data_IF_548697124157
#
_entry.id   IF_548697124157
#
_cell.length_a   1.000
_cell.length_b   1.000
_cell.length_c   1.000
_cell.angle_alpha   90.00
_cell.angle_beta   90.00
_cell.angle_gamma   90.00
#
_symmetry.space_group_name_H-M   'P 1'
#
loop_
_entity.id
_entity.type
_entity.pdbx_description
1 polymer ?
#
# COMPACT_ATOMS: atom_id res chain seq x y z
N UNK A 1 6.24 15.92 11.31
CA UNK A 1 6.25 15.74 9.33
C UNK A 1 4.92 15.48 8.92
N UNK A 2 3.66 15.71 8.36
CA UNK A 2 2.45 15.51 7.99
C UNK A 2 2.62 14.25 7.46
N UNK A 3 2.49 12.58 7.86
CA UNK A 3 2.90 11.63 7.87
C UNK A 3 1.86 11.70 6.23
N UNK A 4 2.88 10.75 5.23
CA UNK A 4 2.14 10.75 3.63
C UNK A 4 0.29 9.78 3.63
N UNK A 5 -0.26 9.74 5.03
CA UNK A 5 -1.52 9.43 5.21
C UNK A 5 -2.50 9.14 3.71
N UNK A 6 -2.47 10.31 2.51
CA UNK A 6 -2.84 10.63 1.12
C UNK A 6 -2.17 9.32 0.49
N UNK A 7 -1.03 8.75 0.93
CA UNK A 7 -0.52 7.83 -0.07
C UNK A 7 -0.84 6.44 0.60
N UNK A 8 -1.36 6.62 1.66
CA UNK A 8 -1.66 5.16 2.28
C UNK A 8 -2.85 4.75 2.01
N UNK A 9 -3.93 5.92 2.24
CA UNK A 9 -5.57 6.25 1.54
C UNK A 9 -5.53 5.85 0.36
N UNK A 10 -4.84 6.28 -0.73
CA UNK A 10 -4.77 6.07 -2.17
C UNK A 10 -4.82 4.92 -2.85
N UNK A 11 -3.66 4.07 -1.81
CA UNK A 11 -3.08 2.54 -1.86
C UNK A 11 -4.25 1.68 -1.49
N UNK A 12 -5.28 1.60 -0.50
CA UNK A 12 -5.74 1.04 0.14
C UNK A 12 -7.05 1.16 -0.99
N UNK A 13 -7.65 2.81 -1.55
CA UNK A 13 -8.31 2.49 -1.95
C UNK A 13 -8.01 1.37 -3.80
N UNK A 14 -7.22 1.84 -4.34
CA UNK A 14 -6.65 0.85 -5.35
C UNK A 14 -6.64 -0.30 -4.85
N UNK A 15 -6.29 -1.29 -3.59
CA UNK A 15 -6.63 -2.20 -3.74
C UNK A 15 -7.94 -2.42 -3.10
N UNK A 16 -9.07 -2.05 -3.06
CA UNK A 16 -10.37 -2.17 -2.67
C UNK A 16 -10.81 -2.28 -4.12
N UNK A 17 -10.71 -1.41 -4.82
CA UNK A 17 -10.58 -1.34 -6.90
C UNK A 17 -10.55 -2.59 -6.98
N UNK A 18 -9.39 -2.88 -7.41
CA UNK A 18 -8.48 -4.13 -8.49
C UNK A 18 -8.94 -5.01 -7.17
N UNK A 19 -8.53 -5.23 -6.35
CA UNK A 19 -9.06 -6.34 -5.18
C UNK A 19 -10.38 -6.74 -5.79
N UNK A 20 -11.28 -6.15 -5.09
CA UNK A 20 -12.54 -5.92 -5.07
C UNK A 20 -13.70 -6.95 -6.50
N UNK A 21 -13.12 -6.02 -6.93
CA UNK A 21 -13.39 -6.36 -9.45
C UNK A 21 -12.95 -7.63 -9.32
N UNK A 22 -11.56 -7.93 -9.14
CA UNK A 22 -10.70 -9.53 -9.10
C UNK A 22 -11.43 -10.55 -8.57
N UNK A 23 -11.96 -10.07 -7.14
CA UNK A 23 -12.79 -11.21 -6.25
C UNK A 23 -14.13 -11.64 -6.93
N UNK A 24 -14.45 -10.23 -7.11
CA UNK A 24 -16.35 -10.74 -7.64
C UNK A 24 -16.29 -11.44 -8.48
N UNK A 25 -15.31 -11.08 -9.58
CA UNK A 25 -15.36 -11.49 -10.97
C UNK A 25 -14.95 -13.04 -10.80
N UNK A 26 -13.87 -13.23 -9.91
CA UNK A 26 -13.35 -14.58 -10.05
C UNK A 26 -14.02 -15.45 -9.63
N UNK A 27 -15.08 -15.14 -8.23
CA UNK A 27 -16.66 -16.53 -7.64
C UNK A 27 -17.36 -16.47 -8.66
N UNK A 28 -17.71 -15.08 -9.23
CA UNK A 28 -18.83 -14.80 -10.25
C UNK A 28 -18.86 -15.92 -11.77
N UNK A 29 -17.66 -15.86 -12.43
CA UNK A 29 -17.36 -16.15 -13.91
C UNK A 29 -16.25 -16.88 -13.77
N UNK A 30 -15.16 -17.19 -12.65
CA UNK A 30 -14.21 -18.11 -12.98
C UNK A 30 -13.23 -17.66 -13.63
N UNK A 31 -13.47 -16.60 -14.38
CA UNK A 31 -12.81 -15.53 -15.34
C UNK A 31 -11.61 -15.19 -14.79
N UNK A 32 -10.43 -15.70 -14.96
CA UNK A 32 -8.99 -14.64 -14.51
C UNK A 32 -8.77 -13.75 -15.42
N UNK A 33 -9.26 -12.42 -15.35
CA UNK A 33 -8.76 -11.49 -16.13
C UNK A 33 -7.04 -11.50 -16.15
N UNK A 34 -6.44 -11.52 -16.81
CA UNK A 34 -5.03 -11.08 -16.47
C UNK A 34 -4.67 -10.00 -16.39
N UNK A 35 -5.18 -8.71 -17.06
CA UNK A 35 -5.49 -7.54 -16.33
C UNK A 35 -5.69 -6.74 -14.89
N UNK A 36 -6.56 -7.77 -14.37
CA UNK A 36 -7.28 -7.59 -12.80
C UNK A 36 -5.68 -8.23 -12.43
N UNK A 37 -5.17 -9.18 -12.38
CA UNK A 37 -4.11 -9.78 -11.47
C UNK A 37 -2.67 -8.58 -11.56
N UNK A 38 -2.64 -8.28 -12.62
CA UNK A 38 -1.68 -7.04 -12.90
C UNK A 38 -1.74 -5.83 -12.07
N UNK A 39 -3.11 -5.33 -11.88
CA UNK A 39 -3.90 -4.60 -11.30
C UNK A 39 -3.44 -4.37 -9.53
N UNK A 40 -4.09 -5.66 -9.22
CA UNK A 40 -3.47 -6.20 -7.87
C UNK A 40 -2.04 -6.48 -7.48
N UNK A 41 -1.33 -6.92 -8.38
CA UNK A 41 0.04 -6.79 -7.80
C UNK A 41 0.89 -5.71 -7.79
N UNK A 42 0.38 -4.37 -8.92
CA UNK A 42 0.79 -2.80 -8.35
C UNK A 42 -0.06 -2.51 -7.39
N UNK A 43 -0.84 -2.68 -6.66
CA UNK A 43 -1.55 -2.08 -5.80
C UNK A 43 -0.86 -2.48 -4.43
N UNK A 44 -0.46 -3.93 -5.16
CA UNK A 44 0.41 -4.85 -3.39
C UNK A 44 1.95 -4.23 -3.59
N UNK A 45 2.79 -4.12 -4.62
CA UNK A 45 3.76 -3.55 -4.56
C UNK A 45 3.93 -2.22 -4.07
N UNK A 46 3.11 -1.21 -4.11
CA UNK A 46 2.91 0.36 -3.88
C UNK A 46 2.56 0.41 -2.00
N UNK A 47 1.62 -0.82 -2.06
CA UNK A 47 1.69 -0.84 -0.06
C UNK A 47 3.06 -1.28 0.37
N UNK A 48 3.14 -2.41 -0.05
CA UNK A 48 4.69 -2.43 0.46
C UNK A 48 5.48 -1.61 0.61
N UNK A 49 5.88 -1.09 -0.43
CA UNK A 49 6.69 -0.04 -0.44
C UNK A 49 6.46 1.36 0.20
N UNK A 50 4.91 1.80 0.44
CA UNK A 50 4.48 2.72 1.22
C UNK A 50 4.85 2.28 2.76
N UNK A 51 4.69 1.20 3.26
CA UNK A 51 4.93 0.45 4.59
C UNK A 51 6.48 0.87 4.96
N UNK A 52 7.30 0.57 3.78
CA UNK A 52 8.40 0.41 3.76
C UNK A 52 8.79 1.54 4.09
N UNK A 53 8.64 2.74 3.38
CA UNK A 53 8.74 4.45 3.25
C UNK A 53 8.55 4.76 4.53
N UNK A 54 7.19 4.77 5.20
CA UNK A 54 7.06 4.86 6.84
C UNK A 54 8.01 4.41 7.37
N UNK A 55 8.24 3.27 7.77
CA UNK A 55 9.04 2.62 8.69
C UNK A 55 10.50 3.27 8.70
N UNK A 56 10.89 3.49 7.93
CA UNK A 56 11.85 4.07 7.56
C UNK A 56 12.04 5.56 7.98
N UNK A 57 10.83 6.48 7.53
CA UNK A 57 10.41 7.66 8.12
C UNK A 57 10.52 8.17 9.63
N UNK A 58 9.87 6.62 10.04
CA UNK A 58 9.26 6.76 11.81
C UNK A 58 10.97 6.16 12.33
N UNK A 59 11.78 5.66 11.56
CA UNK A 59 13.12 4.90 12.43
C UNK A 59 14.34 6.31 12.35
N UNK A 60 14.22 7.20 11.32
CA UNK A 60 15.10 8.67 10.90
C UNK A 60 14.53 9.32 12.54
N UNK A 61 12.84 9.69 12.56
CA UNK A 61 12.79 10.99 13.71
C UNK A 61 13.07 10.23 14.73
N UNK A 62 13.08 9.24 15.12
CA UNK A 62 13.36 8.11 16.72
C UNK A 62 15.14 8.37 16.68
N UNK A 63 15.57 8.63 15.99
CA UNK A 63 16.67 8.28 16.28
C UNK A 63 17.36 9.76 16.45
N UNK A 64 17.14 10.67 15.65
CA UNK A 64 17.41 12.20 15.97
C UNK A 64 16.68 12.80 17.10
N UNK A 65 15.89 12.13 17.56
CA UNK A 65 14.95 12.95 18.95
C UNK A 65 15.89 12.05 20.06
N UNK A 66 16.22 11.36 19.83
CA UNK A 66 17.29 10.12 21.20
C UNK A 66 18.49 11.40 20.99
N UNK A 67 18.92 11.61 20.03
CA UNK A 67 20.72 12.68 19.82
C UNK A 67 20.12 13.95 20.50
N UNK A 68 19.47 14.14 20.66
CA UNK A 68 18.61 15.68 20.75
C UNK A 68 18.83 15.93 22.35
N UNK A 69 18.58 14.78 23.18
CA UNK A 69 17.94 14.57 24.38
C UNK A 69 19.05 13.85 25.33
N UNK A 70 20.39 13.76 24.97
CA UNK A 70 21.93 14.05 25.46
C UNK A 70 22.62 14.85 25.46
#
# INVERSE_FOLDING_TARGET
MKTNTTLIRLSIIIMVIFGGTFTFRYFRAGELLLDQIVGVSVGLVLLIASLIWRKINLTGEVSESKSENF
#
